data_IF_947756186581
#
_entry.id   IF_947756186581
#
_cell.length_a   1.000
_cell.length_b   1.000
_cell.length_c   1.000
_cell.angle_alpha   90.00
_cell.angle_beta   90.00
_cell.angle_gamma   90.00
#
_symmetry.space_group_name_H-M   'P 1'
#
loop_
_entity.id
_entity.type
_entity.pdbx_description
1 polymer ?
#
# COMPACT_ATOMS: atom_id res chain seq x y z
N UNK A 1 -12.56 2.62 -3.19
CA UNK A 1 -11.19 3.60 -3.54
C UNK A 1 -9.81 2.11 -4.07
N UNK A 2 -8.87 2.56 -4.74
CA UNK A 2 -8.39 1.84 -5.56
C UNK A 2 -6.98 1.06 -4.22
N UNK A 3 -6.51 0.10 -3.62
CA UNK A 3 -5.54 -0.29 -3.07
C UNK A 3 -4.03 -0.10 -3.93
N UNK A 4 -2.78 0.60 -4.07
CA UNK A 4 -1.90 0.55 -4.79
C UNK A 4 -0.53 -0.36 -4.11
N UNK A 5 -0.07 -1.60 -4.27
CA UNK A 5 0.93 -2.34 -4.26
C UNK A 5 2.27 -1.73 -4.38
N UNK A 6 2.93 -1.32 -3.50
CA UNK A 6 4.26 -0.43 -4.22
C UNK A 6 5.28 -1.73 -3.62
N UNK A 7 5.92 -2.43 -5.18
CA UNK A 7 6.94 -3.17 -4.68
C UNK A 7 8.07 -2.41 -5.08
N UNK A 8 9.17 -2.81 -3.66
CA UNK A 8 10.31 -1.94 -2.88
C UNK A 8 11.47 -2.64 -4.05
N UNK A 9 12.55 -2.07 -4.07
CA UNK A 9 13.60 -2.55 -5.02
C UNK A 9 14.68 -3.21 -3.98
N UNK A 10 14.33 -3.01 -3.17
CA UNK A 10 15.65 -3.73 -2.00
C UNK A 10 13.93 -4.14 -0.56
N UNK A 11 13.98 -5.39 -0.30
CA UNK A 11 13.44 -5.68 1.02
C UNK A 11 13.74 -5.04 2.35
N UNK A 12 12.89 -4.76 3.22
CA UNK A 12 12.68 -3.89 4.63
C UNK A 12 12.26 -4.52 5.29
N UNK A 13 12.99 -4.88 6.90
CA UNK A 13 12.75 -5.59 8.15
C UNK A 13 11.79 -4.83 8.78
N UNK A 14 9.96 -4.80 8.93
CA UNK A 14 9.13 -4.77 9.54
C UNK A 14 8.66 -5.75 10.52
N UNK A 15 9.07 -5.40 11.95
CA UNK A 15 8.64 -6.55 12.61
C UNK A 15 9.55 -7.67 12.26
N UNK A 16 10.38 -7.85 12.47
CA UNK A 16 11.62 -8.97 11.79
C UNK A 16 11.57 -10.07 11.25
N UNK A 17 10.49 -9.17 9.86
CA UNK A 17 10.00 -10.08 8.70
C UNK A 17 10.76 -9.33 7.57
N UNK A 18 11.00 -9.92 6.91
CA UNK A 18 11.48 -9.13 5.39
C UNK A 18 10.21 -8.80 4.62
N UNK A 19 9.79 -7.50 3.82
CA UNK A 19 8.92 -6.95 3.48
C UNK A 19 9.32 -6.40 1.91
N UNK A 20 9.31 -7.07 0.93
CA UNK A 20 9.51 -6.66 -0.37
C UNK A 20 8.14 -5.75 -1.00
N UNK A 21 7.08 -5.55 -0.78
CA UNK A 21 5.68 -5.17 -0.95
C UNK A 21 5.06 -4.45 0.30
N UNK A 22 4.43 -3.54 -0.10
CA UNK A 22 4.08 -2.29 0.70
C UNK A 22 2.36 -1.85 0.19
N UNK A 23 1.20 -2.31 0.91
CA UNK A 23 0.53 -1.42 0.58
C UNK A 23 0.00 -0.47 0.58
N UNK A 24 -0.32 1.00 0.01
CA UNK A 24 -1.18 2.03 0.66
C UNK A 24 -2.34 1.98 0.26
N UNK A 25 -2.72 1.81 1.35
CA UNK A 25 -4.43 1.49 1.82
C UNK A 25 -5.62 2.40 1.02
N UNK A 26 -4.79 3.76 0.83
CA UNK A 26 -6.31 5.02 0.95
C UNK A 26 -5.02 6.27 0.70
N UNK A 27 -5.66 7.34 0.61
CA UNK A 27 -5.07 8.86 0.26
C UNK A 27 -5.09 9.27 1.76
N UNK A 28 -4.40 10.23 1.67
CA UNK A 28 -3.92 10.64 3.21
C UNK A 28 -4.99 11.77 3.03
N UNK A 29 -5.47 12.05 4.23
CA UNK A 29 -6.87 13.04 4.58
C UNK A 29 -6.11 14.25 5.05
N UNK A 30 -6.53 15.95 5.16
CA UNK A 30 -5.53 17.09 5.42
C UNK A 30 -4.85 17.10 6.70
N UNK A 31 -5.79 16.81 8.05
CA UNK A 31 -5.30 16.24 9.36
C UNK A 31 -3.58 15.05 9.34
N UNK A 32 -3.63 14.52 8.22
CA UNK A 32 -2.55 13.32 8.31
C UNK A 32 -1.32 13.60 7.89
N UNK A 33 -1.60 14.44 7.08
CA UNK A 33 -0.52 15.67 6.76
C UNK A 33 0.73 16.32 7.51
N UNK A 34 -0.27 16.85 8.66
CA UNK A 34 0.58 17.56 9.57
C UNK A 34 1.00 19.12 9.08
N UNK A 35 2.65 19.35 9.56
CA UNK A 35 2.66 20.52 8.42
C UNK A 35 3.38 20.56 7.38
N UNK A 36 2.84 19.35 7.19
CA UNK A 36 3.57 18.87 4.85
C UNK A 36 2.47 18.98 3.95
N UNK A 37 2.66 19.81 3.10
CA UNK A 37 1.72 19.42 1.91
C UNK A 37 1.91 18.00 1.34
N UNK A 38 0.93 17.93 0.10
CA UNK A 38 0.82 16.94 -0.85
C UNK A 38 2.21 16.95 -1.66
N UNK A 39 2.60 18.27 -2.05
CA UNK A 39 3.69 18.25 -3.22
C UNK A 39 4.96 17.77 -1.99
N UNK A 40 5.31 17.51 -1.02
CA UNK A 40 6.47 17.10 0.23
C UNK A 40 6.56 15.73 0.02
N UNK A 41 5.18 15.64 0.06
CA UNK A 41 5.22 14.01 -0.33
C UNK A 41 5.51 13.48 -1.35
N UNK A 42 4.89 13.81 -2.43
CA UNK A 42 5.05 13.46 -4.00
C UNK A 42 6.44 13.87 -4.55
N UNK A 43 7.12 14.62 -4.25
CA UNK A 43 8.89 15.01 -4.42
C UNK A 43 9.54 14.23 -3.69
N UNK A 44 9.08 13.14 -3.01
CA UNK A 44 9.81 12.13 -1.96
C UNK A 44 11.00 12.76 -0.72
N UNK A 45 9.91 13.74 -0.57
CA UNK A 45 10.48 14.35 1.01
C UNK A 45 10.58 13.72 2.10
N UNK A 46 11.67 13.08 2.89
CA UNK A 46 11.77 11.48 3.76
C UNK A 46 11.00 12.27 5.03
N UNK A 47 10.63 13.24 5.37
CA UNK A 47 10.39 13.50 6.59
C UNK A 47 8.88 13.45 6.62
N UNK A 48 8.32 14.16 5.19
CA UNK A 48 6.84 14.08 5.07
C UNK A 48 6.73 12.62 4.83
N UNK A 49 7.14 11.86 3.85
CA UNK A 49 6.81 10.58 3.70
C UNK A 49 7.20 9.78 5.14
N UNK A 50 8.15 9.71 5.80
CA UNK A 50 7.98 9.29 7.67
C UNK A 50 6.94 9.48 7.95
N UNK A 51 6.63 10.53 7.57
CA UNK A 51 5.13 10.98 8.87
C UNK A 51 3.72 10.48 8.28
N UNK A 52 3.63 10.68 6.73
CA UNK A 52 2.58 10.34 6.15
C UNK A 52 2.01 8.49 6.28
N UNK A 53 3.03 7.89 5.19
CA UNK A 53 3.05 6.76 4.90
C UNK A 53 2.61 5.58 6.24
N UNK A 54 2.99 6.05 7.41
CA UNK A 54 2.42 5.00 8.25
C UNK A 54 1.20 5.01 8.37
N UNK A 55 0.75 6.14 8.02
CA UNK A 55 -0.98 5.92 8.58
C UNK A 55 -2.00 5.83 7.23
N UNK A 56 -1.18 5.38 6.19
CA UNK A 56 -1.58 4.77 4.98
C UNK A 56 -1.19 3.87 4.34
N UNK A 57 -0.36 2.90 5.15
CA UNK A 57 0.56 1.90 4.53
C UNK A 57 -0.31 0.67 5.24
N UNK A 58 -0.26 -0.59 4.72
CA UNK A 58 -0.19 -2.15 4.98
C UNK A 58 0.83 -2.95 4.19
N UNK A 59 2.05 -3.37 5.24
CA UNK A 59 1.90 -3.66 6.87
C UNK A 59 2.17 -2.04 7.49
N UNK A 60 1.84 -1.99 8.32
CA UNK A 60 2.10 -0.52 9.29
C UNK A 60 3.92 -0.38 8.88
N UNK A 61 3.65 0.90 8.29
CA UNK A 61 5.96 1.46 8.11
C UNK A 61 6.12 2.01 9.38
N UNK A 62 6.96 1.81 10.13
CA UNK A 62 7.50 2.28 11.27
C UNK A 62 7.91 3.76 10.95
N UNK A 63 7.86 5.19 11.02
CA UNK A 63 8.83 6.23 10.77
C UNK A 63 10.34 5.71 10.76
N UNK A 64 10.75 5.17 11.25
CA UNK A 64 12.61 4.94 11.22
C UNK A 64 12.48 4.04 10.41
N UNK A 65 11.87 2.45 10.25
CA UNK A 65 12.20 2.26 8.61
C UNK A 65 12.00 2.98 7.48
N UNK A 66 11.15 3.95 7.53
CA UNK A 66 11.27 5.01 6.03
C UNK A 66 12.10 5.47 5.88
N UNK A 67 12.83 6.26 7.11
CA UNK A 67 14.11 7.09 7.23
C UNK A 67 15.24 6.37 6.51
N UNK A 68 15.45 4.84 7.54
CA UNK A 68 16.53 3.93 6.92
C UNK A 68 16.50 3.08 5.86
N UNK A 69 15.25 3.69 4.98
CA UNK A 69 15.41 3.10 3.44
C UNK A 69 16.35 3.57 2.31
N UNK A 70 17.15 2.37 1.77
CA UNK A 70 17.63 2.73 0.98
C UNK A 70 17.01 3.89 -0.62
N UNK A 71 17.13 4.70 -1.12
CA UNK A 71 16.69 5.89 -1.99
C UNK A 71 16.33 5.07 -3.57
N UNK A 72 16.32 3.85 -3.92
CA UNK A 72 15.49 3.21 -4.26
C UNK A 72 14.26 2.99 -3.59
N UNK A 73 14.07 2.38 -2.56
CA UNK A 73 12.97 2.42 -1.87
C UNK A 73 11.82 3.37 -1.69
N UNK A 74 12.90 4.81 -1.21
CA UNK A 74 12.13 6.04 -1.64
C UNK A 74 11.32 6.46 -2.37
N UNK A 75 12.41 6.25 -3.65
CA UNK A 75 11.93 6.30 -5.17
C UNK A 75 10.55 5.74 -4.85
N UNK A 76 10.47 4.38 -5.45
CA UNK A 76 9.33 3.30 -4.67
C UNK A 76 8.15 3.79 -4.13
N UNK A 77 8.33 4.14 -3.14
CA UNK A 77 7.42 5.03 -2.44
C UNK A 77 6.73 6.07 -2.81
N UNK A 78 7.59 7.35 -3.36
CA UNK A 78 7.36 8.09 -3.90
C UNK A 78 6.04 7.84 -5.24
N UNK A 79 6.80 7.05 -5.97
CA UNK A 79 6.10 6.71 -7.14
C UNK A 79 4.68 5.82 -6.97
N UNK A 80 5.18 5.51 -5.79
CA UNK A 80 3.48 4.98 -5.43
C UNK A 80 2.46 5.57 -4.73
N UNK A 81 3.10 6.59 -4.34
CA UNK A 81 2.08 7.74 -3.48
C UNK A 81 1.62 8.86 -4.60
N UNK A 82 2.50 9.27 -5.58
CA UNK A 82 1.83 9.98 -6.55
C UNK A 82 0.69 9.38 -7.36
N UNK A 83 1.15 8.01 -7.45
CA UNK A 83 -0.33 7.38 -8.47
C UNK A 83 -1.49 7.46 -7.89
N UNK A 84 -1.80 7.80 -6.84
CA UNK A 84 -2.67 8.62 -6.27
C UNK A 84 -3.85 9.49 -6.54
N UNK A 85 -2.59 10.13 -7.04
CA UNK A 85 -3.41 11.77 -7.35
C UNK A 85 -2.93 11.69 -8.90
N UNK A 86 -2.54 10.78 -9.90
CA UNK A 86 -2.46 10.92 -10.95
C UNK A 86 -3.65 10.32 -11.90
N UNK A 87 -4.46 9.65 -11.30
CA UNK A 87 -5.49 8.76 -11.94
C UNK A 87 -5.16 7.94 -13.41
N UNK A 88 -4.13 7.89 -13.78
CA UNK A 88 -3.28 7.53 -14.78
C UNK A 88 -2.19 6.14 -14.04
N UNK A 89 -3.02 4.92 -15.24
CA UNK A 89 -1.73 3.86 -14.81
C UNK A 89 -0.14 4.15 -15.68
N UNK A 90 0.68 4.31 -15.05
CA UNK A 90 2.14 3.78 -15.97
C UNK A 90 2.64 3.17 -15.78
N UNK A 91 3.30 2.26 -16.63
CA UNK A 91 4.72 1.91 -16.43
C UNK A 91 4.87 0.17 -15.30
N UNK A 92 3.78 -0.54 -15.36
CA UNK A 92 4.14 -1.92 -14.68
C UNK A 92 5.14 -2.35 -13.34
N UNK A 93 5.72 -0.99 -12.48
CA UNK A 93 6.08 -1.24 -11.47
C UNK A 93 5.30 -1.14 -9.84
N UNK A 94 4.07 -1.28 -10.19
CA UNK A 94 3.07 -0.65 -9.33
C UNK A 94 1.57 -1.76 -9.69
N UNK A 95 1.51 -2.66 -9.03
CA UNK A 95 -0.24 -3.04 -9.46
C UNK A 95 -1.00 -2.24 -8.69
N UNK A 96 -2.12 -1.94 -8.97
CA UNK A 96 -3.28 -1.40 -8.92
C UNK A 96 -4.11 -2.85 -8.84
N UNK A 97 -4.63 -2.56 -7.58
CA UNK A 97 -5.70 -3.55 -6.91
C UNK A 97 -7.07 -2.68 -7.01
N UNK A 98 -8.01 -3.26 -7.52
CA UNK A 98 -9.65 -2.64 -7.55
C UNK A 98 -10.23 -3.28 -6.29
N UNK A 99 -10.49 -2.88 -5.19
CA UNK A 99 -11.42 -3.21 -4.23
C UNK A 99 -12.70 -2.87 -4.61
N UNK A 100 -13.45 -4.29 -5.02
CA UNK A 100 -14.75 -4.37 -5.29
C UNK A 100 -15.41 -4.57 -3.62
N UNK A 101 -16.42 -3.38 -3.43
CA UNK A 101 -16.86 -3.34 -2.18
C UNK A 101 -18.31 -4.40 -2.15
N UNK A 102 -18.43 -5.44 -2.27
CA UNK A 102 -19.58 -6.15 -1.60
C UNK A 102 -18.92 -7.73 -2.54
N UNK A 103 -18.86 -8.51 -0.90
CA UNK A 103 -19.75 -9.76 -1.19
C UNK A 103 -19.40 -10.17 0.55
N UNK A 104 -20.93 -9.80 1.46
CA UNK A 104 -20.79 -10.90 2.60
C UNK A 104 -21.48 -11.90 2.14
N UNK A 105 -20.57 -12.91 2.19
CA UNK A 105 -21.25 -14.57 2.39
C UNK A 105 -20.68 -15.04 3.59
N UNK A 106 -21.59 -14.88 4.55
CA UNK A 106 -21.73 -16.02 5.48
C UNK A 106 -22.68 -17.12 4.95
N UNK A 107 -21.78 -18.34 4.53
CA UNK A 107 -22.50 -19.48 5.01
C UNK A 107 -21.93 -20.50 4.61
N UNK A 108 -20.55 -21.49 5.76
CA UNK A 108 -21.38 -22.28 6.34
C UNK A 108 -20.55 -23.89 5.78
N UNK A 109 -20.13 -24.53 6.68
CA UNK A 109 -19.41 -25.58 6.17
C UNK A 109 -20.30 -26.89 5.70
N UNK A 110 -18.99 -27.78 4.72
CA UNK A 110 -18.93 -28.54 4.06
C UNK A 110 -20.09 -29.97 5.00
N UNK A 111 -20.27 -31.36 4.79
CA UNK A 111 -20.20 -31.81 3.22
C UNK A 111 -20.94 -32.49 2.66
N UNK A 112 -20.46 -33.04 1.51
CA UNK A 112 -21.08 -34.31 0.81
C UNK A 112 -22.58 -35.08 0.86
N UNK A 113 -23.08 -35.05 -0.11
CA UNK A 113 -23.41 -36.57 -0.85
C UNK A 113 -23.93 -36.65 -2.19
N UNK A 114 -23.07 -37.47 -2.66
CA UNK A 114 -23.20 -37.87 -4.10
C UNK A 114 -24.59 -38.79 -4.11
N UNK A 115 -25.17 -38.62 -5.45
CA UNK A 115 -26.08 -39.56 -6.22
C UNK A 115 -26.33 -39.27 -7.39
N UNK A 116 -26.23 -40.80 -8.05
CA UNK A 116 -26.10 -41.32 -9.20
C UNK A 116 -27.20 -41.71 -9.93
N UNK A 117 -28.19 -41.35 -11.21
CA UNK A 117 -28.57 -42.71 -11.92
C UNK A 117 -30.02 -42.71 -11.61
N UNK A 118 -30.83 -42.18 -13.03
CA UNK A 118 -32.25 -43.22 -13.71
C UNK A 118 -32.33 -42.72 -14.86
#
# INVERSE_FOLDING_TARGET
MKKQIVTLASPITINGKDVNEITLVREPIGRELGNFTPFDVAEGNIKALAYVLPKICSPHLPSTAIKDMSTGNIMAMTAGFNRFFDGLEPDGLVKTVETNPSQTTTSTTSPSQSDQKA
#
